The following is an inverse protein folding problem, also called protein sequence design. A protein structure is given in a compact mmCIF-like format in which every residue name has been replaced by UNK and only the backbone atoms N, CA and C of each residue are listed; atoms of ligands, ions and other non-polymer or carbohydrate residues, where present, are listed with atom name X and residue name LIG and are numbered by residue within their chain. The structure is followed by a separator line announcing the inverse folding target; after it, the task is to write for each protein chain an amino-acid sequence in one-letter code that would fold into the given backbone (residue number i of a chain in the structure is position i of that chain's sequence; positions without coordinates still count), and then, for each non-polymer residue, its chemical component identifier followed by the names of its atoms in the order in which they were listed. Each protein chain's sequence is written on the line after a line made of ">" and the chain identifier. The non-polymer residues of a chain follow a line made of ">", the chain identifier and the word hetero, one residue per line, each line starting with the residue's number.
data_IF_859217705971
#
_entry.id   IF_859217705971
#
_cell.length_a   1.000
_cell.length_b   1.000
_cell.length_c   1.000
_cell.angle_alpha   90.00
_cell.angle_beta   90.00
_cell.angle_gamma   90.00
#
_symmetry.space_group_name_H-M   'P 1'
#
loop_
_entity.id
_entity.type
_entity.pdbx_description
1 polymer ?
#
# COMPACT_ATOMS: atom_id res chain seq x y z
N UNK A 1 -6.86 -11.86 -7.40
CA UNK A 1 -6.46 -10.76 -6.51
C UNK A 1 -7.46 -9.61 -7.32
N UNK A 2 -8.20 -8.84 -5.76
CA UNK A 2 -8.89 -7.73 -6.30
C UNK A 2 -8.44 -6.59 -7.28
N UNK A 3 -9.20 -6.02 -8.60
CA UNK A 3 -8.67 -5.36 -9.38
C UNK A 3 -9.13 -3.59 -9.63
N UNK A 4 -10.15 -3.84 -9.28
CA UNK A 4 -10.77 -2.51 -9.19
C UNK A 4 -11.35 -1.68 -7.52
N UNK A 5 -11.45 -0.62 -7.31
CA UNK A 5 -11.33 -0.13 -5.95
C UNK A 5 -13.36 -0.49 -6.31
N UNK A 6 -13.99 -1.05 -4.94
CA UNK A 6 -15.45 -0.79 -4.28
C UNK A 6 -15.53 -0.24 -3.30
N UNK A 7 -16.79 0.00 -3.39
CA UNK A 7 -16.89 0.65 -1.68
C UNK A 7 -16.56 -0.54 -0.33
N UNK A 8 -16.26 0.00 0.26
CA UNK A 8 -15.67 -1.21 1.40
C UNK A 8 -14.94 -2.17 1.36
N UNK A 9 -13.98 -2.39 0.15
CA UNK A 9 -13.50 -3.31 -0.23
C UNK A 9 -11.96 -2.93 0.52
N UNK A 10 -11.19 -3.73 1.09
CA UNK A 10 -10.09 -3.93 1.65
C UNK A 10 -9.39 -5.39 1.51
N UNK A 11 -7.69 -5.32 1.29
CA UNK A 11 -7.33 -6.69 1.14
C UNK A 11 -6.22 -6.88 2.59
N UNK A 12 -6.21 -8.32 3.32
CA UNK A 12 -5.59 -8.94 4.65
C UNK A 12 -4.40 -9.37 3.86
N UNK A 13 -3.32 -9.24 4.24
CA UNK A 13 -2.18 -9.78 4.18
C UNK A 13 -1.32 -9.51 5.14
N UNK A 14 0.29 -9.96 5.07
CA UNK A 14 1.53 -9.90 5.95
C UNK A 14 2.63 -9.56 5.18
N UNK A 15 3.70 -9.37 6.39
CA UNK A 15 4.49 -8.36 5.65
C UNK A 15 5.82 -9.92 4.80
N UNK A 16 5.23 -11.17 4.27
CA UNK A 16 5.71 -11.68 3.63
C UNK A 16 5.32 -12.47 2.39
N UNK A 17 4.12 -11.55 2.01
CA UNK A 17 3.24 -11.15 0.81
C UNK A 17 3.17 -10.44 -0.01
N UNK A 18 4.05 -9.32 0.43
CA UNK A 18 4.20 -8.07 -0.46
C UNK A 18 4.35 -8.28 -1.85
N UNK A 19 4.98 -8.86 -2.68
CA UNK A 19 4.37 -9.80 -4.15
C UNK A 19 3.12 -9.53 -4.46
N UNK A 20 2.95 -10.22 -3.95
CA UNK A 20 0.92 -10.51 -4.12
C UNK A 20 0.11 -9.29 -4.10
N UNK A 21 0.48 -8.38 -3.40
CA UNK A 21 -0.53 -7.16 -3.26
C UNK A 21 -0.36 -5.86 -4.32
N UNK A 22 0.59 -6.33 -5.22
CA UNK A 22 0.89 -4.98 -6.23
C UNK A 22 0.04 -4.91 -7.02
N UNK A 23 -1.03 -5.63 -7.55
CA UNK A 23 -2.65 -5.08 -8.04
C UNK A 23 -3.03 -4.00 -7.30
N UNK A 24 -3.24 -4.68 -5.90
CA UNK A 24 -4.30 -3.95 -4.73
C UNK A 24 -3.94 -2.42 -4.79
N UNK A 25 -2.25 -2.45 -4.33
CA UNK A 25 -1.77 -0.99 -4.08
C UNK A 25 -2.44 -0.33 -5.29
N UNK A 26 -1.99 -0.63 -6.79
CA UNK A 26 -2.12 -0.10 -8.37
C UNK A 26 -3.50 -0.03 -8.44
N UNK A 27 -4.35 -0.34 -7.53
CA UNK A 27 -5.55 -0.29 -7.33
C UNK A 27 -6.58 0.92 -6.31
N UNK A 28 -5.50 1.60 -5.90
CA UNK A 28 -6.21 2.24 -4.75
C UNK A 28 -6.58 1.14 -3.63
N UNK A 29 -6.57 0.30 -3.28
CA UNK A 29 -7.42 -0.35 -2.57
C UNK A 29 -6.73 -1.06 -1.32
N UNK A 30 -7.05 -0.67 -0.21
CA UNK A 30 -6.23 -0.82 1.24
C UNK A 30 -5.33 -2.03 1.58
N UNK A 31 -4.30 -2.04 1.56
CA UNK A 31 -4.08 -3.48 2.31
C UNK A 31 -3.52 -3.10 4.15
N UNK A 32 -4.14 -4.41 4.33
CA UNK A 32 -4.69 -4.00 6.27
C UNK A 32 -3.59 -5.34 6.72
N UNK A 33 -3.16 -5.86 7.94
CA UNK A 33 -2.91 -7.01 8.48
C UNK A 33 -4.11 -7.58 8.82
N UNK A 34 -3.57 -8.55 9.87
CA UNK A 34 -4.75 -9.54 10.02
C UNK A 34 -5.56 -8.98 11.57
N UNK A 35 -4.59 -7.98 12.55
CA UNK A 35 -5.11 -7.50 13.56
C UNK A 35 -6.25 -6.50 13.29
N UNK A 36 -6.45 -6.09 11.80
CA UNK A 36 -7.35 -4.62 11.43
C UNK A 36 -8.79 -5.52 11.43
N UNK A 37 -8.73 -6.61 11.25
CA UNK A 37 -10.18 -7.82 11.55
C UNK A 37 -9.69 -8.17 13.50
N UNK A 38 -8.80 -8.16 13.40
CA UNK A 38 -9.21 -9.58 15.29
C UNK A 38 -8.83 -8.45 16.24
N UNK A 39 -8.21 -6.98 16.02
CA UNK A 39 -8.83 -6.01 16.98
C UNK A 39 -10.13 -5.19 16.87
N UNK A 40 -10.53 -5.65 15.34
CA UNK A 40 -11.75 -4.25 15.45
C UNK A 40 -13.04 -5.13 15.42
N UNK A 41 -12.76 -6.58 15.46
CA UNK A 41 -14.28 -7.63 15.98
C UNK A 41 -14.07 -7.19 17.52
N UNK A 42 -12.57 -7.15 18.06
CA UNK A 42 -13.14 -7.12 19.63
C UNK A 42 -13.56 -5.69 20.20
N UNK A 43 -13.19 -4.83 19.20
CA UNK A 43 -12.82 -3.38 20.04
C UNK A 43 -14.83 -2.85 18.75
N UNK A 44 -14.90 -3.71 18.14
CA UNK A 44 -16.49 -3.11 17.27
C UNK A 44 -15.60 -1.85 16.74
N UNK A 45 -14.92 -1.76 16.14
CA UNK A 45 -14.16 -0.56 15.50
C UNK A 45 -13.27 -0.88 14.31
N UNK A 46 -13.19 -0.16 13.06
CA UNK A 46 -11.84 -0.12 12.11
C UNK A 46 -11.55 0.92 12.30
N UNK A 47 -10.09 0.67 11.99
CA UNK A 47 -8.98 1.23 12.19
C UNK A 47 -7.75 1.22 11.11
N UNK A 48 -8.14 1.52 9.71
CA UNK A 48 -7.14 1.72 8.73
C UNK A 48 -5.95 1.88 8.31
N UNK A 49 -5.52 2.60 9.70
CA UNK A 49 -4.06 3.47 9.48
C UNK A 49 -3.31 2.90 10.83
N UNK A 50 -3.95 2.19 11.79
CA UNK A 50 -2.95 1.69 12.75
C UNK A 50 -2.42 0.07 11.67
N UNK A 51 -3.25 -0.44 10.78
CA UNK A 51 -2.96 -1.77 10.84
C UNK A 51 -2.38 -1.85 8.89
N UNK A 52 -2.01 -0.63 8.62
CA UNK A 52 -2.20 -0.31 7.11
C UNK A 52 -0.85 -1.33 7.04
N UNK A 53 -0.70 -1.80 5.82
CA UNK A 53 0.79 -2.69 5.23
C UNK A 53 1.03 -1.65 4.14
N UNK A 54 1.96 -0.64 4.31
CA UNK A 54 2.83 0.07 3.46
C UNK A 54 3.27 -0.85 1.86
N UNK A 55 2.71 -0.84 0.93
CA UNK A 55 3.72 -1.06 -0.39
C UNK A 55 5.12 -1.35 -0.21
N UNK A 56 5.76 -2.27 -0.44
CA UNK A 56 6.83 -2.65 -0.42
C UNK A 56 7.76 -1.12 -1.25
N UNK A 57 8.80 -0.82 -0.78
CA UNK A 57 9.55 0.50 -1.14
C UNK A 57 10.31 -0.27 -2.28
N UNK A 58 9.76 -0.20 -3.63
CA UNK A 58 10.78 -0.55 -4.78
C UNK A 58 11.92 0.46 -4.30
N UNK A 59 13.23 0.25 -4.16
CA UNK A 59 14.03 0.85 -3.61
C UNK A 59 14.39 0.80 -5.31
N UNK A 60 14.24 2.22 -5.46
CA UNK A 60 14.98 2.77 -6.72
C UNK A 60 16.11 2.87 -6.30
N UNK A 61 16.90 1.41 -6.81
CA UNK A 61 18.62 1.78 -6.84
C UNK A 61 18.99 2.26 -7.63
N UNK A 62 19.55 3.55 -7.50
CA UNK A 62 19.75 4.00 -9.15
C UNK A 62 20.99 3.36 -9.57
N UNK A 63 20.65 2.42 -10.32
CA UNK A 63 22.09 1.80 -10.97
C UNK A 63 22.09 2.50 -12.11
N UNK A 64 23.82 3.29 -11.82
CA UNK A 64 23.97 4.33 -12.70
C UNK A 64 24.01 4.06 -14.24
N UNK A 65 24.29 5.57 -15.10
CA UNK A 65 24.11 5.85 -16.37
C UNK A 65 23.80 6.52 -17.25
N UNK A 66 23.95 7.68 -16.84
CA UNK A 66 24.10 8.69 -17.81
C UNK A 66 23.00 10.32 -17.56
N UNK A 67 23.42 11.14 -17.20
CA UNK A 67 22.76 12.30 -16.83
C UNK A 67 22.34 13.09 -18.38
N UNK A 68 20.82 13.43 -18.07
CA UNK A 68 20.09 14.21 -18.66
C UNK A 68 18.86 14.96 -17.90
N UNK A 69 19.26 16.18 -17.73
CA UNK A 69 18.75 17.53 -17.04
C UNK A 69 16.90 17.34 -17.26
N UNK A 70 16.79 18.45 -16.12
CA UNK A 70 15.50 18.79 -15.54
C UNK A 70 14.52 18.76 -15.77
N UNK A 71 13.04 18.13 -15.14
CA UNK A 71 12.12 18.82 -14.68
C UNK A 71 11.48 18.40 -13.52
N UNK A 72 11.30 19.29 -12.65
CA UNK A 72 10.23 19.43 -11.47
C UNK A 72 8.92 18.40 -11.30
N UNK A 73 9.73 17.59 -10.33
CA UNK A 73 8.84 17.23 -9.17
C UNK A 73 8.93 17.18 -7.71
N UNK A 74 8.68 18.62 -7.88
CA UNK A 74 8.68 19.49 -6.11
C UNK A 74 6.57 19.50 -6.36
N UNK A 75 6.45 18.05 -6.34
CA UNK A 75 4.89 17.96 -5.56
C UNK A 75 4.11 17.03 -4.92
N UNK A 76 4.72 17.14 -3.31
CA UNK A 76 4.09 18.26 -2.29
C UNK A 76 2.90 17.48 -2.66
N UNK A 77 2.57 16.19 -1.66
CA UNK A 77 0.65 15.71 -1.54
C UNK A 77 1.34 15.81 0.16
N UNK A 78 0.65 17.35 0.72
CA UNK A 78 -0.26 16.91 1.63
C UNK A 78 -1.19 16.67 1.23
#
# INVERSE_FOLDING_TARGET
>A
MPSSPKPQIFVISCEEDPSLCGPAHSASIPVVTAEFLLTGILQQRLDFETHRLSAPAHSLQPAGGRRLNNLNVKLAMF
#
